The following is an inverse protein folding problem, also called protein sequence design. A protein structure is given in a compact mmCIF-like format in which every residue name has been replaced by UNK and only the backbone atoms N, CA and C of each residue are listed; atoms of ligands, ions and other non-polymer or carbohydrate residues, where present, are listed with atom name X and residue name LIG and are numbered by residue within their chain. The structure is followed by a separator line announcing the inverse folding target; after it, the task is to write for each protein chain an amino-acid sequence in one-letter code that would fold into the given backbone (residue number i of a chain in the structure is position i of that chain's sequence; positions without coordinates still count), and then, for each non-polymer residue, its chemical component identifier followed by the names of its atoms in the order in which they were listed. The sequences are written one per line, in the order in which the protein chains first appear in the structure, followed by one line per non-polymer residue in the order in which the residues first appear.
data_IF_191205179964
#
_entry.id   IF_191205179964
#
_cell.length_a   1.000
_cell.length_b   1.000
_cell.length_c   1.000
_cell.angle_alpha   90.00
_cell.angle_beta   90.00
_cell.angle_gamma   90.00
#
_symmetry.space_group_name_H-M   'P 1'
#
loop_
_entity.id
_entity.type
_entity.pdbx_description
1 polymer ?
#
# COMPACT_ATOMS: atom_id res chain seq x y z
N UNK A 1 -21.47 -1.63 22.81
CA UNK A 1 -21.94 -2.28 20.87
C UNK A 1 -20.82 -1.54 19.93
N UNK A 2 -20.46 -0.38 19.91
CA UNK A 2 -19.29 0.56 19.50
C UNK A 2 -18.16 -0.24 18.97
N UNK A 3 -17.87 -1.17 20.26
CA UNK A 3 -16.52 -1.49 19.89
C UNK A 3 -16.51 -2.35 18.49
N UNK A 4 -17.14 -2.66 18.12
CA UNK A 4 -17.37 -3.80 17.13
C UNK A 4 -17.09 -3.14 15.19
N UNK A 5 -17.37 -1.74 15.75
CA UNK A 5 -17.00 -1.05 14.65
C UNK A 5 -15.57 -0.72 14.54
N UNK A 6 -14.99 -0.15 15.03
CA UNK A 6 -13.44 -0.23 15.41
C UNK A 6 -12.67 -1.12 15.07
N UNK A 7 -12.99 -2.65 14.35
CA UNK A 7 -12.79 -3.74 14.17
C UNK A 7 -12.50 -3.61 12.72
N UNK A 8 -13.83 -3.43 12.10
CA UNK A 8 -14.04 -3.14 10.36
C UNK A 8 -13.40 -2.14 10.03
N UNK A 9 -12.99 -1.44 10.45
CA UNK A 9 -11.64 -0.02 9.92
C UNK A 9 -10.19 -0.53 10.57
N UNK A 10 -9.88 -2.05 10.95
CA UNK A 10 -8.57 -2.74 10.56
C UNK A 10 -8.25 -2.31 9.29
N UNK A 11 -7.87 -1.24 8.68
CA UNK A 11 -7.20 -1.34 7.20
C UNK A 11 -6.19 -2.37 6.67
N UNK A 12 -6.89 -3.49 5.82
CA UNK A 12 -5.85 -4.36 5.41
C UNK A 12 -4.75 -3.68 5.43
N UNK A 13 -3.11 -3.71 5.54
CA UNK A 13 -2.00 -3.71 5.25
C UNK A 13 -1.53 -4.91 4.49
N UNK A 14 -1.20 -4.87 3.05
CA UNK A 14 0.07 -6.23 2.30
C UNK A 14 1.30 -5.67 2.98
N UNK A 15 2.11 -6.34 2.53
CA UNK A 15 3.44 -6.63 2.30
C UNK A 15 3.71 -6.53 0.61
N UNK A 16 4.38 -5.11 1.08
CA UNK A 16 4.64 -4.40 -0.39
C UNK A 16 5.84 -4.31 -0.78
N UNK A 17 6.28 -4.60 -1.96
CA UNK A 17 7.95 -3.99 -2.05
C UNK A 17 7.78 -3.04 -3.72
N UNK A 18 8.01 -1.29 -3.16
CA UNK A 18 8.27 -0.19 -3.99
C UNK A 18 9.50 0.34 -4.47
N UNK A 19 9.48 0.48 -5.59
CA UNK A 19 10.71 0.74 -5.77
C UNK A 19 10.49 2.31 -6.65
N UNK A 20 11.51 3.22 -6.21
CA UNK A 20 10.78 4.42 -6.57
C UNK A 20 11.60 5.26 -7.72
N UNK A 21 12.37 4.27 -8.08
CA UNK A 21 13.29 4.30 -9.34
C UNK A 21 15.09 5.09 -9.01
N UNK A 22 15.25 5.13 -7.44
CA UNK A 22 16.66 4.69 -6.98
C UNK A 22 16.41 3.63 -5.98
N UNK A 23 15.97 3.29 -4.94
CA UNK A 23 16.00 2.14 -4.05
C UNK A 23 14.90 1.54 -3.41
N UNK A 24 14.61 0.65 -3.72
CA UNK A 24 13.41 -0.88 -2.99
C UNK A 24 13.54 0.02 -1.92
N UNK A 25 11.97 -0.22 -1.11
CA UNK A 25 11.25 -0.02 -0.17
C UNK A 25 10.82 -1.43 0.39
N UNK A 26 10.42 -2.06 1.55
CA UNK A 26 9.98 -3.06 1.85
C UNK A 26 8.68 -2.37 3.07
N UNK A 27 7.29 -2.37 2.36
CA UNK A 27 6.44 -1.39 2.72
C UNK A 27 5.14 -2.26 3.36
N UNK A 28 4.22 -1.62 4.37
CA UNK A 28 2.82 -2.35 4.30
C UNK A 28 1.90 -1.86 4.26
N UNK A 29 1.78 -1.61 2.98
CA UNK A 29 0.76 -0.53 2.20
C UNK A 29 -0.60 -1.05 1.96
N UNK A 30 -1.72 -0.27 2.56
CA UNK A 30 -3.04 -0.65 2.37
C UNK A 30 -3.83 -0.47 0.68
N UNK A 31 -4.58 -1.01 0.59
CA UNK A 31 -5.21 -0.84 -1.02
C UNK A 31 -5.01 0.42 -1.22
N UNK A 32 -5.69 1.53 -0.39
CA UNK A 32 -5.64 3.17 -1.51
C UNK A 32 -4.43 3.55 -1.75
N UNK A 33 -3.48 3.12 -0.84
CA UNK A 33 -2.24 3.55 -0.84
C UNK A 33 -1.35 3.19 -2.22
N UNK A 34 -1.44 1.80 -2.29
CA UNK A 34 -1.22 0.86 -3.86
C UNK A 34 -2.31 1.43 -5.12
N UNK A 35 -3.02 2.16 -4.76
CA UNK A 35 -3.50 2.83 -5.80
C UNK A 35 -3.59 3.91 -6.22
N UNK A 36 -3.20 4.80 -5.25
CA UNK A 36 -2.62 6.20 -5.66
C UNK A 36 -1.26 6.08 -6.02
N UNK A 37 -0.27 4.96 -5.17
CA UNK A 37 1.06 4.75 -6.44
C UNK A 37 0.77 4.37 -8.09
N UNK A 38 -0.31 3.77 -7.80
CA UNK A 38 -0.26 3.07 -9.62
C UNK A 38 -1.44 4.52 -10.73
N UNK A 39 -1.93 5.06 -9.76
CA UNK A 39 -3.08 6.30 -10.65
C UNK A 39 -1.91 7.89 -10.34
N UNK A 40 -1.37 8.13 -9.55
CA UNK A 40 -0.91 9.82 -9.57
C UNK A 40 0.00 9.71 -10.20
N UNK A 41 0.21 10.70 -11.34
CA UNK A 41 1.28 11.05 -11.94
C UNK A 41 2.80 11.54 -11.50
N UNK A 42 2.64 11.69 -9.95
CA UNK A 42 4.05 11.92 -9.02
C UNK A 42 4.36 11.08 -8.79
N UNK A 43 4.10 9.33 -8.86
CA UNK A 43 4.39 8.27 -9.13
C UNK A 43 4.90 7.43 -9.97
N UNK A 44 5.04 8.21 -11.21
CA UNK A 44 4.72 7.74 -12.86
C UNK A 44 5.98 6.53 -12.93
N UNK A 45 6.80 6.74 -12.17
CA UNK A 45 8.63 6.16 -12.58
C UNK A 45 8.03 4.89 -11.12
N UNK A 46 7.63 5.03 -10.39
CA UNK A 46 7.47 4.10 -9.39
C UNK A 46 6.94 3.08 -9.64
N UNK A 47 7.34 1.61 -8.86
CA UNK A 47 6.42 0.46 -9.35
C UNK A 47 6.45 0.11 -8.02
N UNK A 48 5.23 -0.75 -7.63
CA UNK A 48 4.79 -1.13 -6.63
C UNK A 48 4.44 -2.50 -6.85
N UNK A 49 4.75 -3.99 -5.76
CA UNK A 49 4.34 -5.18 -6.05
C UNK A 49 3.86 -6.00 -4.95
N UNK A 50 2.90 -6.27 -4.41
CA UNK A 50 2.47 -6.93 -3.56
C UNK A 50 3.05 -7.94 -3.17
N UNK A 51 3.96 -8.19 -2.36
CA UNK A 51 4.56 -9.43 -1.89
C UNK A 51 3.33 -10.64 -1.26
N UNK A 52 2.71 -11.32 -2.13
CA UNK A 52 1.72 -11.91 -1.54
C UNK A 52 2.47 -13.33 -1.44
N UNK A 53 2.77 -14.54 -0.85
CA UNK A 53 2.89 -15.80 -0.43
C UNK A 53 2.30 -16.19 -0.38
#
# INVERSE_FOLDING_TARGET
MLEKIKSIFKKKTYPCIVWDGKAMKYLNLNQKEIDDIRTNPKYKNWSVTINQE
#
